data_IF_795559621613
#
_entry.id   IF_795559621613
#
_cell.length_a   1.000
_cell.length_b   1.000
_cell.length_c   1.000
_cell.angle_alpha   90.00
_cell.angle_beta   90.00
_cell.angle_gamma   90.00
#
_symmetry.space_group_name_H-M   'P 1'
#
loop_
_entity.id
_entity.type
_entity.pdbx_description
1 polymer ?
#
# COMPACT_ATOMS: atom_id res chain seq x y z
N UNK A 1 -47.60 -35.55 -54.01
CA UNK A 1 -47.47 -33.91 -53.96
C UNK A 1 -47.68 -33.18 -52.37
N UNK A 2 -47.18 -32.93 -51.50
CA UNK A 2 -45.53 -32.12 -51.78
C UNK A 2 -45.36 -32.27 -50.13
N UNK A 3 -44.30 -31.77 -49.85
CA UNK A 3 -42.91 -32.09 -48.87
C UNK A 3 -43.26 -30.42 -47.66
N UNK A 4 -43.48 -30.51 -46.63
CA UNK A 4 -42.68 -29.39 -45.65
C UNK A 4 -42.90 -30.08 -44.33
N UNK A 5 -41.83 -30.12 -43.16
CA UNK A 5 -41.63 -30.44 -42.43
C UNK A 5 -41.16 -28.61 -41.48
N UNK A 6 -40.84 -27.82 -40.89
CA UNK A 6 -39.98 -28.81 -39.45
C UNK A 6 -41.08 -28.15 -38.52
N UNK A 7 -41.45 -28.66 -36.75
CA UNK A 7 -40.20 -27.77 -35.88
C UNK A 7 -40.12 -28.96 -34.76
N UNK A 8 -38.25 -29.41 -34.25
CA UNK A 8 -37.94 -30.01 -33.45
C UNK A 8 -38.08 -29.37 -31.79
N UNK A 9 -38.77 -30.14 -31.01
CA UNK A 9 -38.70 -30.19 -29.57
C UNK A 9 -37.63 -30.86 -29.21
N UNK A 10 -36.49 -30.02 -29.02
CA UNK A 10 -35.43 -30.49 -27.86
C UNK A 10 -34.76 -29.01 -27.38
N UNK A 11 -34.11 -28.71 -26.39
CA UNK A 11 -33.33 -28.23 -25.61
C UNK A 11 -33.11 -28.30 -24.25
N UNK A 12 -32.24 -29.38 -24.60
CA UNK A 12 -31.62 -30.19 -22.97
C UNK A 12 -30.79 -28.68 -23.07
N UNK A 13 -30.76 -28.22 -21.67
CA UNK A 13 -29.38 -27.13 -21.77
C UNK A 13 -28.50 -28.06 -21.02
N UNK A 14 -27.33 -28.45 -21.44
CA UNK A 14 -26.36 -29.09 -20.56
C UNK A 14 -25.45 -28.08 -19.91
N UNK A 15 -25.38 -28.57 -18.26
CA UNK A 15 -24.17 -28.38 -17.65
C UNK A 15 -22.96 -28.01 -17.93
N UNK A 16 -22.35 -27.13 -18.03
CA UNK A 16 -21.12 -26.96 -18.11
C UNK A 16 -20.60 -25.29 -18.26
N UNK A 17 -20.71 -24.93 -16.90
CA UNK A 17 -19.73 -23.54 -16.54
C UNK A 17 -18.30 -24.40 -16.39
N UNK A 18 -17.87 -24.44 -17.80
CA UNK A 18 -16.77 -24.28 -17.86
C UNK A 18 -15.93 -23.13 -17.17
N UNK A 19 -14.70 -23.29 -15.95
CA UNK A 19 -13.67 -22.59 -15.88
C UNK A 19 -13.45 -21.75 -16.92
N UNK A 20 -13.34 -20.53 -17.44
CA UNK A 20 -12.69 -20.03 -18.29
C UNK A 20 -11.73 -19.92 -16.94
N UNK A 21 -10.30 -20.22 -17.40
CA UNK A 21 -9.03 -20.36 -16.85
C UNK A 21 -8.44 -19.11 -17.82
N UNK A 22 -8.60 -18.26 -16.99
CA UNK A 22 -7.93 -17.17 -17.98
C UNK A 22 -6.55 -17.11 -18.05
N UNK A 23 -6.36 -17.61 -19.33
CA UNK A 23 -4.69 -17.66 -19.33
C UNK A 23 -3.86 -16.25 -18.95
N UNK A 24 -2.77 -16.91 -17.75
CA UNK A 24 -2.24 -15.59 -16.94
C UNK A 24 -1.37 -15.07 -18.55
N UNK A 25 -1.24 -13.91 -18.81
CA UNK A 25 -0.08 -13.13 -19.61
C UNK A 25 0.86 -13.37 -18.32
N UNK A 26 2.01 -13.90 -19.16
CA UNK A 26 3.76 -14.39 -18.67
C UNK A 26 3.69 -12.53 -17.94
N UNK A 27 2.73 -11.65 -17.63
CA UNK A 27 3.47 -10.20 -17.48
C UNK A 27 2.46 -9.96 -15.85
N UNK A 28 1.37 -10.90 -15.49
CA UNK A 28 0.76 -10.96 -14.26
C UNK A 28 1.12 -11.94 -13.26
N UNK A 29 2.20 -12.32 -12.89
CA UNK A 29 2.62 -13.18 -11.41
C UNK A 29 2.34 -12.87 -10.37
N UNK A 30 1.29 -12.36 -9.90
CA UNK A 30 0.95 -11.91 -8.11
C UNK A 30 2.41 -12.01 -7.38
N UNK A 31 3.22 -10.91 -7.14
CA UNK A 31 4.35 -10.98 -6.00
C UNK A 31 3.86 -11.40 -4.76
N UNK A 32 4.42 -12.66 -4.78
CA UNK A 32 4.36 -13.23 -3.38
C UNK A 32 4.62 -12.48 -2.17
N UNK A 33 4.59 -12.19 -0.98
CA UNK A 33 4.49 -11.21 0.45
C UNK A 33 6.28 -11.03 0.02
N UNK A 34 6.86 -12.09 -0.05
CA UNK A 34 8.94 -11.42 0.48
C UNK A 34 9.34 -10.49 -0.88
N UNK A 35 8.68 -10.84 -2.35
CA UNK A 35 8.83 -10.30 -3.62
C UNK A 35 7.87 -9.11 -2.99
N UNK A 36 6.91 -8.62 -2.44
CA UNK A 36 6.26 -7.16 -2.52
C UNK A 36 6.92 -6.65 -1.25
N UNK A 37 7.56 -7.28 -0.36
CA UNK A 37 8.87 -6.49 0.46
C UNK A 37 9.89 -5.88 0.14
N UNK A 38 10.63 -7.24 -0.40
CA UNK A 38 11.72 -6.74 -1.80
C UNK A 38 11.46 -5.91 -2.64
N UNK A 39 10.26 -5.94 -3.06
CA UNK A 39 10.12 -4.56 -4.24
C UNK A 39 9.98 -3.30 -3.82
N UNK A 40 9.87 -3.27 -2.00
CA UNK A 40 9.51 -1.39 -1.78
C UNK A 40 10.82 -1.37 -1.22
N UNK A 41 11.45 -2.25 -0.58
CA UNK A 41 12.62 -2.21 -0.01
C UNK A 41 13.86 -1.96 -1.26
N UNK A 42 13.75 -2.03 -2.65
CA UNK A 42 14.61 -1.82 -4.05
C UNK A 42 13.97 -0.44 -4.34
N UNK A 43 13.11 0.19 -4.00
CA UNK A 43 12.33 1.27 -4.48
C UNK A 43 13.00 2.22 -4.08
N UNK A 44 13.16 3.84 -4.57
CA UNK A 44 13.72 4.86 -4.25
C UNK A 44 13.09 5.46 -3.64
N UNK A 45 13.71 6.08 -2.69
CA UNK A 45 12.86 6.76 -1.12
C UNK A 45 11.91 7.29 -1.46
N UNK A 46 11.48 8.48 -2.47
CA UNK A 46 10.47 9.25 -3.08
C UNK A 46 9.77 7.77 -3.23
N UNK A 47 9.52 6.53 -3.80
CA UNK A 47 8.14 5.38 -4.71
C UNK A 47 8.09 4.92 -3.12
N UNK A 48 9.51 4.59 -1.94
CA UNK A 48 8.93 3.93 -1.06
C UNK A 48 8.07 5.07 0.05
N UNK A 49 7.94 6.05 0.25
CA UNK A 49 7.12 7.20 0.56
C UNK A 49 5.45 6.75 0.11
N UNK A 50 5.52 6.96 -1.34
CA UNK A 50 4.61 6.71 -2.25
C UNK A 50 3.78 5.60 -2.03
N UNK A 51 4.51 4.64 -1.79
CA UNK A 51 3.84 3.30 -1.60
C UNK A 51 3.33 3.13 -0.07
N UNK A 52 4.19 3.81 0.96
CA UNK A 52 3.55 3.96 2.14
C UNK A 52 2.01 4.49 2.30
N UNK A 53 2.20 5.98 1.80
CA UNK A 53 0.70 6.78 1.72
C UNK A 53 0.04 6.46 0.93
N UNK A 54 0.17 5.40 0.17
CA UNK A 54 -1.45 4.94 -0.84
C UNK A 54 -1.50 3.67 -0.14
N UNK A 55 -0.94 2.92 0.64
CA UNK A 55 -1.27 1.95 1.50
C UNK A 55 -1.98 2.02 2.94
N UNK A 56 -1.40 3.25 2.96
CA UNK A 56 -2.19 3.40 4.47
C UNK A 56 -3.60 4.94 4.35
N UNK A 57 -3.66 4.91 2.91
CA UNK A 57 -4.82 5.51 2.47
C UNK A 57 -5.97 4.35 2.37
N UNK A 58 -5.60 3.09 1.74
CA UNK A 58 -6.57 2.60 1.72
C UNK A 58 -7.01 1.99 3.21
N UNK A 59 -6.48 1.94 4.24
CA UNK A 59 -6.78 1.47 5.33
C UNK A 59 -7.61 2.54 6.22
N UNK A 60 -7.58 3.93 5.97
CA UNK A 60 -8.52 4.72 6.11
C UNK A 60 -9.13 4.74 7.89
N UNK A 61 -10.04 4.43 7.96
CA UNK A 61 -10.53 4.93 9.35
C UNK A 61 -10.23 3.00 10.65
N UNK A 62 -10.29 2.02 9.37
CA UNK A 62 -9.60 0.41 10.01
C UNK A 62 -8.70 0.59 10.77
N UNK A 63 -7.58 1.12 9.94
CA UNK A 63 -6.48 1.69 11.38
C UNK A 63 -6.22 1.38 12.86
N UNK A 64 -7.70 2.64 13.19
CA UNK A 64 -8.12 2.37 14.28
C UNK A 64 -8.42 1.33 15.36
N UNK A 65 -9.34 0.36 14.30
CA UNK A 65 -9.66 -0.95 14.78
C UNK A 65 -8.87 -2.06 15.11
N UNK A 66 -7.74 -1.82 14.32
CA UNK A 66 -6.19 -2.89 14.67
C UNK A 66 -5.57 -2.68 15.40
N UNK A 67 -4.78 -1.05 15.41
CA UNK A 67 -4.35 -0.33 16.06
C UNK A 67 -4.68 0.76 17.32
N UNK A 68 -5.49 0.38 18.38
CA UNK A 68 -6.25 1.87 18.71
C UNK A 68 -4.92 2.39 19.48
N UNK A 69 -4.38 1.57 20.68
CA UNK A 69 -3.23 2.19 21.81
C UNK A 69 -2.47 2.86 20.93
N UNK A 70 -1.24 2.28 19.86
CA UNK A 70 -0.67 3.12 19.16
C UNK A 70 -0.81 4.64 18.63
N UNK A 71 -2.25 4.71 18.18
CA UNK A 71 -2.68 6.19 18.03
C UNK A 71 -2.78 7.03 19.00
N UNK A 72 -2.77 7.05 20.03
CA UNK A 72 -2.11 7.99 21.46
C UNK A 72 -0.64 7.86 22.15
N UNK A 73 0.02 7.23 21.20
CA UNK A 73 0.91 7.35 21.90
C UNK A 73 2.00 9.16 21.94
N UNK A 74 1.97 9.61 22.80
CA UNK A 74 2.71 11.07 23.17
C UNK A 74 3.91 11.16 22.73
N UNK A 75 5.24 10.37 22.31
CA UNK A 75 6.36 10.02 21.56
C UNK A 75 5.87 10.39 19.93
N UNK A 76 4.82 9.72 19.47
CA UNK A 76 4.70 9.96 17.67
C UNK A 76 4.13 11.55 17.75
N UNK A 77 2.99 11.89 18.52
CA UNK A 77 2.82 12.99 18.92
C UNK A 77 3.26 14.35 18.72
N UNK A 78 4.59 13.71 20.00
CA UNK A 78 5.73 15.29 19.74
C UNK A 78 6.66 15.13 18.95
N UNK A 79 7.27 13.96 18.09
CA UNK A 79 7.72 13.94 16.67
C UNK A 79 7.13 14.74 16.13
N UNK A 80 5.50 14.45 15.64
CA UNK A 80 4.74 14.99 14.29
C UNK A 80 4.98 16.42 14.70
N UNK A 81 4.50 16.75 16.21
CA UNK A 81 4.33 18.26 16.59
C UNK A 81 5.80 19.19 16.15
N UNK A 82 7.20 18.44 16.30
CA UNK A 82 8.05 19.13 15.72
C UNK A 82 8.56 19.15 14.39
N UNK A 83 7.97 18.05 13.67
CA UNK A 83 8.02 18.04 12.36
C UNK A 83 7.14 19.32 11.60
N UNK A 84 6.16 19.43 11.92
CA UNK A 84 4.97 20.33 12.00
C UNK A 84 5.44 22.07 12.14
N UNK A 85 6.75 22.17 13.03
CA UNK A 85 7.61 23.15 12.75
C UNK A 85 8.46 23.62 12.08
N UNK A 86 8.48 22.72 11.27
CA UNK A 86 9.64 23.42 10.01
C UNK A 86 8.78 23.33 8.89
N UNK A 87 9.47 24.52 7.77
CA UNK A 87 9.35 24.63 6.80
C UNK A 87 8.86 23.57 5.64
N UNK A 88 7.51 23.51 4.51
CA UNK A 88 7.05 22.92 4.04
C UNK A 88 7.90 22.00 3.13
N UNK A 89 8.84 22.46 2.13
CA UNK A 89 9.90 21.74 1.78
C UNK A 89 10.86 21.29 2.63
N UNK A 90 11.03 21.28 3.94
CA UNK A 90 12.07 20.83 5.12
C UNK A 90 11.31 19.48 5.66
N UNK A 91 9.76 19.54 5.27
CA UNK A 91 8.95 18.55 5.91
C UNK A 91 9.14 16.93 4.93
N UNK A 92 9.11 17.24 3.64
CA UNK A 92 9.15 16.27 2.83
C UNK A 92 10.93 15.47 2.91
N UNK A 93 11.68 16.50 3.06
CA UNK A 93 13.50 16.18 3.26
C UNK A 93 13.39 15.31 4.72
N UNK A 94 12.81 15.59 5.67
CA UNK A 94 12.53 14.89 6.62
C UNK A 94 11.98 13.09 6.77
N UNK A 95 10.96 13.40 6.07
CA UNK A 95 10.37 12.25 5.31
C UNK A 95 11.71 11.04 4.73
N UNK A 96 12.07 11.71 3.54
CA UNK A 96 13.47 11.06 2.99
C UNK A 96 14.60 10.67 3.96
N UNK A 97 14.86 11.48 5.00
CA UNK A 97 15.75 10.80 5.92
C UNK A 97 15.34 10.25 6.12
N UNK A 98 13.99 10.26 7.23
CA UNK A 98 13.13 8.87 8.49
C UNK A 98 13.29 7.51 7.47
N UNK A 99 13.08 7.56 5.99
CA UNK A 99 12.96 6.37 5.15
C UNK A 99 14.35 6.21 4.54
N UNK A 100 15.35 7.07 4.38
CA UNK A 100 16.42 6.29 4.19
C UNK A 100 17.42 6.14 5.37
N UNK A 101 16.98 5.84 6.80
CA UNK A 101 18.05 6.14 7.68
C UNK A 101 19.17 6.53 8.08
N UNK A 102 18.61 8.13 7.68
CA UNK A 102 19.91 8.67 7.83
C UNK A 102 20.18 9.85 8.93
N UNK A 103 21.30 9.66 9.46
CA UNK A 103 21.91 10.36 10.67
C UNK A 103 21.32 11.93 10.91
N UNK A 104 20.04 11.74 11.17
CA UNK A 104 19.95 13.25 11.41
C UNK A 104 18.45 13.10 12.81
N UNK A 105 18.68 14.14 13.35
CA UNK A 105 17.54 14.40 14.85
C UNK A 105 16.29 13.42 14.79
N UNK A 106 15.43 13.79 13.42
CA UNK A 106 14.19 12.83 13.19
C UNK A 106 14.31 11.84 12.76
N UNK A 107 15.02 11.28 12.34
CA UNK A 107 15.39 9.76 11.85
C UNK A 107 15.84 9.23 12.99
N UNK A 108 16.31 9.47 13.72
CA UNK A 108 17.16 9.05 15.59
C UNK A 108 15.94 9.12 16.53
N UNK A 109 14.72 10.06 16.36
CA UNK A 109 13.68 9.52 17.05
C UNK A 109 12.38 9.39 16.45
N UNK A 110 12.89 8.56 15.35
CA UNK A 110 11.94 7.92 14.61
C UNK A 110 12.12 6.42 14.89
N UNK A 111 13.27 6.43 14.40
CA UNK A 111 14.33 4.79 14.99
C UNK A 111 14.30 4.56 16.66
N UNK A 112 13.66 5.21 17.50
CA UNK A 112 13.43 4.99 18.57
C UNK A 112 12.21 4.49 19.04
N UNK A 113 11.31 4.50 17.84
CA UNK A 113 9.80 4.10 18.27
C UNK A 113 10.00 2.52 18.09
N UNK A 114 9.08 2.56 18.79
CA UNK A 114 8.24 0.48 18.61
C UNK A 114 7.66 0.71 17.43
N UNK A 115 7.53 -0.71 17.13
CA UNK A 115 7.27 -1.25 15.52
C UNK A 115 5.39 -0.67 15.57
N UNK A 116 5.09 -0.58 16.35
CA UNK A 116 3.22 0.25 16.96
C UNK A 116 3.68 1.30 16.80
N UNK A 117 4.05 1.92 17.15
CA UNK A 117 4.43 3.72 17.14
C UNK A 117 5.11 4.10 15.90
N UNK A 118 5.65 3.09 15.17
CA UNK A 118 6.39 3.90 14.06
C UNK A 118 5.15 3.52 12.85
N UNK A 119 4.24 2.57 13.30
CA UNK A 119 3.07 2.38 12.38
C UNK A 119 1.96 3.88 12.41
N UNK A 120 1.66 3.80 13.73
CA UNK A 120 0.75 5.48 14.12
C UNK A 120 1.60 6.83 14.23
N UNK A 121 2.81 6.77 13.70
CA UNK A 121 3.57 7.95 13.24
C UNK A 121 3.22 8.10 12.11
N UNK A 122 2.98 7.20 11.19
CA UNK A 122 2.99 7.27 9.62
C UNK A 122 1.45 7.28 9.12
N UNK A 123 0.26 6.44 9.99
CA UNK A 123 -0.99 6.88 9.50
C UNK A 123 -1.19 8.60 10.20
N UNK A 124 -0.86 8.86 11.29
CA UNK A 124 -1.13 10.45 11.51
C UNK A 124 -0.24 11.58 11.24
N UNK A 125 1.21 11.22 10.44
CA UNK A 125 1.50 11.68 9.23
C UNK A 125 1.09 12.28 8.19
N UNK A 126 0.48 11.16 7.57
CA UNK A 126 -0.36 11.15 6.50
C UNK A 126 -1.50 11.76 6.36
N UNK A 127 -2.02 11.95 7.20
CA UNK A 127 -3.62 12.70 7.98
C UNK A 127 -3.27 14.25 7.72
N UNK A 128 -1.76 14.76 8.00
CA UNK A 128 -1.47 16.23 7.85
C UNK A 128 -1.18 16.43 6.23
N UNK A 129 -0.18 15.57 5.87
CA UNK A 129 0.42 16.21 4.59
C UNK A 129 -0.65 15.67 3.39
N UNK A 130 -0.19 16.95 2.51
CA UNK A 130 -0.86 16.68 1.39
C UNK A 130 -0.64 16.23 0.19
N UNK A 131 -1.36 15.11 -0.10
CA UNK A 131 -0.61 14.28 -1.52
C UNK A 131 -0.23 14.77 -2.26
N UNK A 132 -0.25 16.13 -2.69
CA UNK A 132 0.61 17.39 -3.96
C UNK A 132 1.89 17.45 -3.55
N UNK A 133 2.64 17.06 -2.32
CA UNK A 133 3.73 17.08 -1.47
C UNK A 133 4.06 15.84 -2.35
N UNK A 134 3.74 14.93 -2.00
CA UNK A 134 4.30 13.27 -2.09
C UNK A 134 4.60 13.46 -4.14
N UNK A 135 5.46 12.29 -4.79
CA UNK A 135 5.76 12.13 -5.94
C UNK A 135 4.96 10.52 -6.24
N UNK A 136 3.88 10.76 -5.97
CA UNK A 136 2.68 9.88 -6.26
C UNK A 136 2.53 9.16 -7.96
N UNK A 137 2.36 10.23 -8.53
CA UNK A 137 2.13 10.34 -10.03
C UNK A 137 3.52 9.82 -10.60
N UNK A 138 4.82 9.97 -10.28
CA UNK A 138 5.42 9.44 -10.99
C UNK A 138 6.03 7.92 -10.66
N UNK A 139 6.05 7.88 -9.07
CA UNK A 139 6.23 6.95 -8.80
C UNK A 139 5.14 5.70 -9.28
N UNK A 140 4.12 6.02 -9.36
CA UNK A 140 3.27 5.05 -10.15
C UNK A 140 3.48 4.83 -11.57
N UNK A 141 4.34 5.69 -11.94
CA UNK A 141 4.50 5.56 -13.56
C UNK A 141 5.64 4.31 -13.78
N UNK A 142 6.38 4.13 -12.57
CA UNK A 142 7.48 2.88 -12.46
C UNK A 142 6.78 1.87 -12.42
N UNK A 143 7.15 0.94 -13.33
CA UNK A 143 6.54 -0.56 -13.44
C UNK A 143 6.46 -1.28 -12.38
N UNK A 144 8.04 -1.59 -11.66
CA UNK A 144 8.19 -2.30 -10.47
C UNK A 144 6.88 -1.78 -9.02
N UNK A 145 7.02 -0.54 -8.84
CA UNK A 145 5.96 0.22 -7.67
C UNK A 145 4.50 0.10 -7.95
N UNK A 146 4.22 -0.12 -9.77
CA UNK A 146 2.83 -0.22 -9.92
C UNK A 146 2.26 -1.39 -9.43
N UNK A 147 3.01 -2.77 -9.96
CA UNK A 147 2.63 -4.03 -10.00
C UNK A 147 2.88 -4.19 -8.36
N UNK A 148 3.70 -3.52 -7.59
CA UNK A 148 3.68 -3.55 -6.10
C UNK A 148 2.07 -3.05 -5.20
N UNK A 149 1.65 -2.08 -6.08
CA UNK A 149 0.64 -1.18 -5.36
C UNK A 149 -0.06 -2.08 -5.69
N UNK A 150 -0.37 -2.62 -6.92
CA UNK A 150 -1.73 -3.35 -7.30
C UNK A 150 -1.83 -5.13 -6.48
N UNK A 151 -0.64 -5.26 -6.30
CA UNK A 151 -0.97 -6.50 -5.63
C UNK A 151 -1.02 -6.25 -4.25
N UNK A 152 -0.80 -5.00 -3.37
CA UNK A 152 -1.15 -4.61 -1.86
C UNK A 152 -2.55 -4.28 -2.00
N UNK A 153 -3.08 -3.95 -3.02
CA UNK A 153 -4.79 -3.35 -3.17
C UNK A 153 -5.75 -4.43 -3.55
N UNK A 154 -5.00 -5.67 -3.91
CA UNK A 154 -5.24 -7.34 -4.11
C UNK A 154 -5.55 -7.94 -2.57
N UNK A 155 -4.64 -7.56 -1.65
CA UNK A 155 -4.56 -8.28 -0.20
C UNK A 155 -5.78 -7.88 0.55
N UNK A 156 -5.91 -8.99 1.80
CA UNK A 156 -6.64 -8.49 2.93
C UNK A 156 -6.55 -7.39 3.57
N UNK A 157 -6.81 -6.80 4.55
CA UNK A 157 -6.40 -5.64 5.41
C UNK A 157 -5.39 -6.01 6.06
N UNK A 158 -5.67 -7.54 6.94
CA UNK A 158 -4.39 -7.86 7.89
C UNK A 158 -3.40 -8.00 7.00
N UNK A 159 -3.34 -8.67 6.14
CA UNK A 159 -2.08 -8.96 5.24
C UNK A 159 -1.15 -7.54 4.67
N UNK A 160 -2.01 -6.43 4.51
CA UNK A 160 -1.52 -4.96 4.27
C UNK A 160 -0.99 -4.84 5.46
N UNK A 161 -1.75 -4.94 6.99
CA UNK A 161 -0.96 -4.43 7.76
C UNK A 161 0.48 -4.69 8.07
N UNK A 162 -0.02 -6.48 8.05
CA UNK A 162 1.43 -7.47 8.42
C UNK A 162 2.62 -6.54 7.42
N UNK A 163 2.36 -6.55 6.04
CA UNK A 163 3.01 -5.75 5.22
C UNK A 163 3.78 -4.32 5.75
N UNK A 164 2.99 -3.53 6.44
CA UNK A 164 3.62 -2.17 7.18
C UNK A 164 4.00 -2.38 7.94
N UNK A 165 3.42 -3.58 9.10
CA UNK A 165 4.73 -3.90 10.12
C UNK A 165 5.91 -4.57 9.79
N UNK A 166 5.99 -4.91 8.55
CA UNK A 166 7.51 -5.55 7.83
C UNK A 166 8.33 -4.33 7.75
N UNK A 167 7.76 -3.07 6.81
CA UNK A 167 8.82 -2.76 6.16
C UNK A 167 8.95 -1.41 7.28
N UNK A 168 7.82 -1.28 8.01
CA UNK A 168 8.37 -0.32 8.78
C UNK A 168 9.20 -0.66 10.21
N UNK A 169 8.72 -1.68 10.69
CA UNK A 169 9.58 -2.18 11.95
C UNK A 169 11.02 -2.05 11.71
#
# INVERSE_FOLDING_TARGET
MGLSSPLQTAFTIPHNKLLRKTAMTAVDIPLQFEQVVQAYESANVDCQIAILWQTYDTLGQAFAAIAPVALFSQAVQQLINQMQQVGRDDQVSILCDIVAGADTRFAHAYQALNTNMKLAFWHRLFAYLPVSRLPLSTCQQVPVTRALLTRLDAMGLNERLHFLRRVVG
#
